data_IF_102829205091
#
_entry.id   IF_102829205091
#
_cell.length_a   1.000
_cell.length_b   1.000
_cell.length_c   1.000
_cell.angle_alpha   90.00
_cell.angle_beta   90.00
_cell.angle_gamma   90.00
#
_symmetry.space_group_name_H-M   'P 1'
#
loop_
_entity.id
_entity.type
_entity.pdbx_description
1 polymer ?
#
# COMPACT_ATOMS: atom_id res chain seq x y z
N UNK A 1 -14.47 -25.15 24.99
CA UNK A 1 -14.58 -24.21 23.68
C UNK A 1 -13.83 -23.60 23.39
N UNK A 2 -12.45 -23.83 22.64
CA UNK A 2 -11.08 -23.16 22.96
C UNK A 2 -11.07 -22.74 21.52
N UNK A 3 -10.90 -21.15 21.58
CA UNK A 3 -10.92 -20.37 20.34
C UNK A 3 -9.07 -20.34 19.66
N UNK A 4 -9.09 -20.79 18.45
CA UNK A 4 -8.00 -20.81 18.14
C UNK A 4 -7.33 -19.82 18.47
N UNK A 5 -5.87 -20.43 18.55
CA UNK A 5 -4.13 -20.36 18.81
C UNK A 5 -4.06 -19.16 17.27
N UNK A 6 -4.54 -17.87 17.32
CA UNK A 6 -3.48 -16.95 16.11
C UNK A 6 -2.35 -16.62 16.59
N UNK A 7 -1.27 -17.41 16.32
CA UNK A 7 -0.12 -16.88 16.23
C UNK A 7 0.41 -17.55 14.95
N UNK A 8 0.84 -15.26 14.91
CA UNK A 8 1.41 -15.05 13.52
C UNK A 8 2.91 -15.94 13.66
N UNK A 9 3.07 -17.01 12.90
CA UNK A 9 4.14 -17.84 12.96
C UNK A 9 5.01 -16.75 11.79
N UNK A 10 5.97 -16.21 12.43
CA UNK A 10 7.09 -15.76 11.87
C UNK A 10 8.07 -16.91 11.31
N UNK A 11 6.86 -16.23 9.38
CA UNK A 11 7.70 -17.56 8.43
C UNK A 11 9.06 -16.58 8.05
N UNK A 12 10.76 -17.03 8.55
CA UNK A 12 11.75 -16.63 8.20
C UNK A 12 11.69 -16.69 6.51
N UNK A 13 11.89 -15.08 5.15
CA UNK A 13 12.38 -14.93 4.44
C UNK A 13 10.93 -15.03 3.61
N UNK A 14 9.28 -15.56 4.16
CA UNK A 14 8.59 -15.21 3.42
C UNK A 14 7.68 -13.78 3.44
N UNK A 15 7.16 -13.48 2.35
CA UNK A 15 6.71 -11.79 2.30
C UNK A 15 5.43 -11.83 3.43
N UNK A 16 4.87 -10.92 3.71
CA UNK A 16 3.58 -10.77 4.89
C UNK A 16 2.46 -10.77 4.17
N UNK A 17 1.70 -11.49 4.93
CA UNK A 17 0.23 -11.80 4.43
C UNK A 17 -0.48 -10.52 3.78
N UNK A 18 -1.20 -11.00 2.82
CA UNK A 18 -2.24 -10.14 1.96
C UNK A 18 -3.36 -9.57 2.67
N UNK A 19 -3.80 -10.34 3.86
CA UNK A 19 -4.58 -9.62 4.49
C UNK A 19 -4.35 -8.84 5.52
N UNK A 20 -3.45 -7.84 5.83
CA UNK A 20 -2.45 -6.72 6.81
C UNK A 20 -2.16 -5.31 5.06
N UNK A 21 -3.02 -5.81 4.03
CA UNK A 21 -2.46 -4.90 2.92
C UNK A 21 -3.62 -4.08 2.14
N UNK A 22 -5.03 -4.77 2.66
CA UNK A 22 -6.10 -4.20 2.13
C UNK A 22 -6.35 -2.42 2.84
N UNK A 23 -6.09 -2.47 4.00
CA UNK A 23 -6.71 -1.10 4.65
C UNK A 23 -5.11 0.16 4.44
N UNK A 24 -3.50 -0.53 4.09
CA UNK A 24 -3.10 0.52 3.56
C UNK A 24 -3.15 0.48 2.31
N UNK A 25 -3.44 -0.24 1.19
CA UNK A 25 -4.15 0.14 -0.68
C UNK A 25 -5.14 1.42 0.16
N UNK A 26 -6.45 1.39 0.97
CA UNK A 26 -7.00 2.01 0.81
C UNK A 26 -6.53 3.53 1.26
N UNK A 27 -6.17 3.26 1.97
CA UNK A 27 -5.10 4.54 2.67
C UNK A 27 -4.15 5.19 1.40
N UNK A 28 -3.31 4.71 1.00
CA UNK A 28 -2.98 5.28 -0.44
C UNK A 28 -3.28 5.53 -1.58
N UNK A 29 -4.86 4.77 -1.61
CA UNK A 29 -5.24 5.01 -2.59
C UNK A 29 -6.59 6.38 -2.78
N UNK A 30 -6.66 6.65 -1.22
CA UNK A 30 -7.25 8.34 -1.30
C UNK A 30 -6.06 9.36 -0.84
N UNK A 31 -5.04 8.93 -0.53
CA UNK A 31 -3.65 9.61 -0.39
C UNK A 31 -3.68 10.49 -1.88
N UNK A 32 -3.00 9.22 -2.65
CA UNK A 32 -3.07 9.64 -4.44
C UNK A 32 -4.09 10.63 -4.69
N UNK A 33 -5.37 9.92 -4.43
CA UNK A 33 -6.92 11.22 -4.99
C UNK A 33 -6.77 12.29 -4.62
N UNK A 34 -5.95 12.43 -3.38
CA UNK A 34 -6.20 13.66 -3.10
C UNK A 34 -5.19 14.51 -3.16
N UNK A 35 -3.60 13.96 -3.70
CA UNK A 35 -2.60 14.99 -4.20
C UNK A 35 -2.94 15.44 -5.53
N UNK A 36 -3.41 13.99 -6.28
CA UNK A 36 -4.03 14.47 -8.01
C UNK A 36 -4.96 15.00 -8.14
N UNK A 37 -6.13 15.96 -6.94
CA UNK A 37 -6.86 17.29 -6.64
C UNK A 37 -6.28 18.06 -6.97
N UNK A 38 -4.70 18.74 -6.50
CA UNK A 38 -4.20 19.66 -7.03
C UNK A 38 -4.64 20.75 -5.49
N UNK A 39 -5.38 20.19 -4.56
CA UNK A 39 -6.41 20.70 -3.18
C UNK A 39 -5.17 20.56 -2.55
N UNK A 40 -3.77 20.01 -2.15
CA UNK A 40 -2.86 19.55 -1.22
C UNK A 40 -2.02 20.74 -0.86
N UNK A 41 -2.27 22.19 -0.79
CA UNK A 41 -1.30 22.78 -0.40
C UNK A 41 -0.92 22.90 1.13
N UNK A 42 0.34 23.13 1.17
CA UNK A 42 1.47 22.94 2.17
C UNK A 42 2.16 21.89 3.12
N UNK A 43 1.30 20.37 2.95
CA UNK A 43 1.84 19.63 4.26
C UNK A 43 2.14 18.16 3.52
N UNK A 44 1.49 18.01 2.49
CA UNK A 44 1.75 16.66 1.10
C UNK A 44 2.66 16.69 0.32
N UNK A 45 2.66 18.25 0.04
CA UNK A 45 3.05 18.63 -1.12
C UNK A 45 5.24 18.61 -0.80
N UNK A 46 5.24 18.27 0.80
CA UNK A 46 6.88 17.96 0.86
C UNK A 46 6.95 16.65 0.64
N UNK A 47 6.05 15.64 0.34
CA UNK A 47 6.47 14.46 0.10
C UNK A 47 6.26 14.09 -1.22
N UNK A 48 7.40 14.40 -2.00
CA UNK A 48 7.08 14.10 -3.19
C UNK A 48 6.88 12.99 -3.81
N UNK A 49 6.37 12.57 -5.69
CA UNK A 49 5.61 11.80 -6.01
C UNK A 49 6.69 10.69 -5.72
N UNK A 50 8.24 10.74 -5.66
CA UNK A 50 9.18 9.72 -5.76
C UNK A 50 9.05 8.57 -4.47
N UNK A 51 8.89 9.69 -2.68
CA UNK A 51 8.39 8.75 -1.96
C UNK A 51 6.79 8.22 -2.19
N UNK A 52 5.98 8.72 -2.50
CA UNK A 52 4.80 8.04 -3.06
C UNK A 52 4.82 6.47 -3.42
N UNK A 53 5.58 6.84 -4.63
CA UNK A 53 5.96 5.69 -5.59
C UNK A 53 6.95 4.39 -4.47
N UNK A 54 7.73 5.14 -4.03
CA UNK A 54 8.69 3.84 -3.08
C UNK A 54 7.83 3.47 -2.44
N UNK A 55 7.07 3.89 -1.58
CA UNK A 55 5.96 3.49 -0.34
C UNK A 55 5.16 2.81 -0.91
N UNK A 56 4.64 2.80 -2.29
CA UNK A 56 3.79 1.96 -2.84
C UNK A 56 4.77 0.55 -3.41
N UNK A 57 6.05 0.46 -3.91
CA UNK A 57 6.87 -0.28 -4.44
C UNK A 57 7.27 -1.21 -3.34
N UNK A 58 7.02 -0.65 -1.84
CA UNK A 58 7.32 -1.63 -0.74
C UNK A 58 6.58 -2.50 -0.29
N UNK A 59 5.04 -2.10 -0.62
CA UNK A 59 4.24 -3.25 -0.26
C UNK A 59 4.27 -4.18 -1.37
N UNK A 60 4.68 -4.45 -2.92
CA UNK A 60 5.16 -5.13 -3.53
C UNK A 60 6.16 -6.39 -3.07
N UNK A 61 7.15 -5.62 -2.31
CA UNK A 61 8.51 -5.73 -2.08
C UNK A 61 8.43 -6.95 -0.40
N UNK A 62 7.90 -6.43 0.24
CA UNK A 62 7.10 -6.68 1.87
C UNK A 62 5.62 -7.87 2.03
N UNK A 63 4.67 -7.59 1.28
CA UNK A 63 3.92 -8.64 1.30
C UNK A 63 3.80 -9.45 0.08
N UNK A 64 2.91 -10.35 0.26
CA UNK A 64 2.16 -11.97 -0.81
C UNK A 64 0.96 -11.28 -1.12
N UNK A 65 1.13 -9.56 -2.60
CA UNK A 65 -0.19 -9.28 -2.72
C UNK A 65 -0.98 -10.29 -3.61
N UNK A 66 -2.25 -10.03 -3.31
CA UNK A 66 -3.05 -11.34 -4.55
C UNK A 66 -3.33 -10.48 -5.84
N UNK A 67 -3.82 -10.92 -6.54
CA UNK A 67 -4.19 -10.43 -7.92
C UNK A 67 -5.04 -9.10 -7.81
N UNK A 68 -6.11 -9.06 -7.20
CA UNK A 68 -6.74 -7.83 -6.87
C UNK A 68 -6.01 -6.49 -6.59
N UNK A 69 -5.18 -7.10 -5.55
CA UNK A 69 -3.62 -5.82 -5.06
C UNK A 69 -3.09 -5.35 -5.57
N UNK A 70 -2.42 -6.92 -6.20
CA UNK A 70 -1.71 -6.02 -6.80
C UNK A 70 -2.01 -5.55 -8.74
N UNK A 71 -3.15 -5.21 -9.23
CA UNK A 71 -4.17 -4.49 -10.02
C UNK A 71 -3.90 -3.18 -9.31
N UNK A 72 -4.23 -2.93 -8.08
CA UNK A 72 -4.72 -1.53 -7.21
C UNK A 72 -3.12 -0.45 -7.51
N UNK A 73 -2.47 -1.56 -6.65
CA UNK A 73 -0.87 -1.19 -6.92
C UNK A 73 -0.36 -1.13 -8.35
N UNK A 74 -0.66 -1.23 -9.21
CA UNK A 74 -0.51 -0.91 -11.00
C UNK A 74 -1.36 0.20 -11.14
N UNK A 75 -2.74 0.50 -10.93
CA UNK A 75 -3.06 1.63 -10.86
C UNK A 75 -2.75 2.85 -10.15
N UNK A 76 -2.53 3.04 -9.27
CA UNK A 76 -1.83 3.99 -7.86
C UNK A 76 -0.27 4.39 -8.72
N UNK A 77 -0.02 3.74 -9.12
CA UNK A 77 1.37 3.81 -9.79
C UNK A 77 1.72 4.98 -10.81
N UNK A 78 0.24 4.13 -11.76
CA UNK A 78 0.37 4.76 -12.86
C UNK A 78 -0.49 6.32 -12.92
N UNK A 79 -1.25 6.62 -11.75
CA UNK A 79 -1.97 7.74 -11.23
C UNK A 79 -0.71 8.65 -10.77
N UNK A 80 0.85 8.49 -10.37
CA UNK A 80 1.60 9.07 -9.80
C UNK A 80 2.24 9.20 -10.67
N UNK A 81 2.39 8.83 -12.08
CA UNK A 81 3.40 9.00 -13.60
C UNK A 81 2.74 10.19 -14.48
N UNK A 82 0.82 10.41 -13.82
CA UNK A 82 0.42 11.33 -14.89
C UNK A 82 0.24 12.78 -14.41
#
# INVERSE_FOLDING_TARGET
MSGTINRPTARRGGRLPASLVDSQLEHLESMVQYLTRGDADSALDRLDHEYWERRIRALQETHDLIASQQRRVSKLLDRLQR
#
